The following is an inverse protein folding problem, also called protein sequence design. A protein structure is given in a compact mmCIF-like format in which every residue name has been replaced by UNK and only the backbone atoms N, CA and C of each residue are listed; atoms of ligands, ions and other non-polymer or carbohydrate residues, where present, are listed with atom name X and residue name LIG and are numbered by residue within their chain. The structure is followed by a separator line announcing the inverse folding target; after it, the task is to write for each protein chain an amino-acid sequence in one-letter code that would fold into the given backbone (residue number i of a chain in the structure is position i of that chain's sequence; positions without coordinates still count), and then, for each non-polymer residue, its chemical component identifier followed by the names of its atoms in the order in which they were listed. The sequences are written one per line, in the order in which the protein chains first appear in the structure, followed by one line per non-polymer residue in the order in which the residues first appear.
data_IF_615212437708
#
_entry.id   IF_615212437708
#
_cell.length_a   1.000
_cell.length_b   1.000
_cell.length_c   1.000
_cell.angle_alpha   90.00
_cell.angle_beta   90.00
_cell.angle_gamma   90.00
#
_symmetry.space_group_name_H-M   'P 1'
#
loop_
_entity.id
_entity.type
_entity.pdbx_description
1 polymer ?
#
# COMPACT_ATOMS: atom_id res chain seq x y z
N UNK A 1 -10.57 -14.35 3.10
CA UNK A 1 -10.45 -13.65 1.51
C UNK A 1 -11.44 -14.53 0.92
N UNK A 2 -10.98 -16.13 1.60
CA UNK A 2 -11.77 -17.08 0.13
C UNK A 2 -13.22 -17.03 0.44
N UNK A 3 -14.14 -16.89 1.60
CA UNK A 3 -15.06 -16.77 1.74
C UNK A 3 -15.98 -15.54 1.48
N UNK A 4 -15.19 -14.35 1.54
CA UNK A 4 -15.48 -12.97 1.02
C UNK A 4 -15.34 -13.24 -0.69
N UNK A 5 -14.59 -13.47 -1.12
CA UNK A 5 -14.83 -14.01 -2.91
C UNK A 5 -15.60 -15.01 -2.93
N UNK A 6 -15.96 -16.21 -2.26
CA UNK A 6 -17.28 -16.84 -2.52
C UNK A 6 -18.48 -16.52 -2.39
N UNK A 7 -18.43 -15.29 -1.13
CA UNK A 7 -19.85 -14.34 -1.29
C UNK A 7 -20.05 -13.45 -2.22
N UNK A 8 -18.97 -12.95 -3.00
CA UNK A 8 -19.43 -11.95 -4.10
C UNK A 8 -19.27 -12.80 -5.02
N UNK A 9 -18.95 -14.00 -5.38
CA UNK A 9 -19.23 -14.70 -6.47
C UNK A 9 -20.80 -15.17 -6.77
N UNK A 10 -21.17 -14.51 -5.12
CA UNK A 10 -22.78 -15.02 -5.15
C UNK A 10 -24.26 -13.78 -5.20
N UNK A 11 -23.22 -12.63 -5.70
CA UNK A 11 -24.05 -11.02 -5.48
C UNK A 11 -24.15 -11.27 -7.47
N UNK A 12 -25.46 -10.44 -7.61
CA UNK A 12 -25.58 -9.73 -8.79
C UNK A 12 -24.35 -9.24 -9.97
N UNK A 13 -24.28 -9.42 -11.25
CA UNK A 13 -23.12 -9.13 -12.01
C UNK A 13 -23.39 -7.16 -11.70
N UNK A 14 -24.52 -6.58 -11.55
CA UNK A 14 -24.46 -5.35 -11.47
C UNK A 14 -24.11 -4.62 -10.66
N UNK A 15 -24.17 -5.64 -8.75
CA UNK A 15 -23.86 -5.42 -7.66
C UNK A 15 -22.54 -4.09 -7.49
N UNK A 16 -22.66 -3.01 -6.99
CA UNK A 16 -21.92 -2.37 -6.36
C UNK A 16 -20.67 -2.96 -5.24
N UNK A 17 -21.32 -3.69 -4.50
CA UNK A 17 -19.92 -4.68 -3.59
C UNK A 17 -19.28 -5.77 -4.53
N UNK A 18 -19.19 -5.64 -5.81
CA UNK A 18 -18.86 -6.59 -6.56
C UNK A 18 -17.20 -5.69 -6.76
N UNK A 19 -17.39 -4.40 -7.04
CA UNK A 19 -15.82 -3.39 -6.86
C UNK A 19 -15.53 -3.56 -5.45
N UNK A 20 -15.87 -3.27 -4.39
CA UNK A 20 -15.51 -4.04 -3.17
C UNK A 20 -14.34 -4.87 -3.22
N UNK A 21 -14.73 -6.46 -3.72
CA UNK A 21 -14.64 -7.48 -4.10
C UNK A 21 -13.51 -7.41 -4.82
N UNK A 22 -12.96 -6.76 -5.27
CA UNK A 22 -11.91 -6.30 -6.52
C UNK A 22 -10.79 -5.66 -5.55
N UNK A 23 -11.27 -5.21 -4.48
CA UNK A 23 -10.19 -4.79 -4.01
C UNK A 23 -9.29 -5.25 -2.49
N UNK A 24 -10.19 -6.03 -2.41
CA UNK A 24 -9.81 -7.12 -1.14
C UNK A 24 -8.82 -8.09 -1.37
N UNK A 25 -8.04 -8.45 -2.29
CA UNK A 25 -7.18 -9.89 -2.75
C UNK A 25 -5.47 -9.24 -1.96
N UNK A 26 -5.15 -8.25 -2.06
CA UNK A 26 -4.00 -7.97 -1.56
C UNK A 26 -4.05 -7.90 0.04
N UNK A 27 -4.85 -8.23 0.42
CA UNK A 27 -5.44 -8.81 2.04
C UNK A 27 -5.53 -10.00 2.78
N UNK A 28 -5.21 -10.77 1.15
CA UNK A 28 -5.03 -12.27 1.40
C UNK A 28 -3.88 -12.94 0.61
N UNK A 29 -3.05 -12.05 0.34
CA UNK A 29 -1.41 -12.46 -0.22
C UNK A 29 -0.94 -13.89 0.82
N UNK A 30 -0.39 -14.32 0.32
CA UNK A 30 0.54 -15.60 0.69
C UNK A 30 1.69 -15.05 1.71
N UNK A 31 2.25 -15.57 2.11
CA UNK A 31 4.17 -15.19 3.13
C UNK A 31 4.53 -14.85 1.98
N UNK A 32 4.88 -15.88 1.27
CA UNK A 32 5.85 -16.04 -0.20
C UNK A 32 5.52 -14.78 -1.07
N UNK A 33 4.30 -14.38 -1.44
CA UNK A 33 4.03 -12.89 -1.71
C UNK A 33 5.35 -11.50 -1.29
N UNK A 34 5.08 -11.82 0.11
CA UNK A 34 5.49 -10.70 1.20
C UNK A 34 7.14 -10.61 1.17
N UNK A 35 7.71 -11.98 0.99
CA UNK A 35 9.09 -12.55 0.96
C UNK A 35 9.47 -11.85 -0.68
N UNK A 36 8.51 -12.07 -1.64
CA UNK A 36 9.44 -11.65 -3.00
C UNK A 36 9.26 -10.10 -2.97
N UNK A 37 8.28 -9.72 -2.67
CA UNK A 37 7.83 -7.87 -2.51
C UNK A 37 9.50 -7.39 -2.71
N UNK A 38 9.90 -7.37 -1.52
CA UNK A 38 11.14 -6.99 -0.98
C UNK A 38 10.87 -5.72 -0.81
N UNK A 39 12.16 -5.00 0.02
CA UNK A 39 12.40 -3.07 0.06
C UNK A 39 13.20 -2.84 -0.61
N UNK A 40 13.35 -1.72 -1.40
CA UNK A 40 14.32 -1.21 -1.97
C UNK A 40 15.10 0.52 -1.29
N UNK A 41 15.66 0.64 -0.46
CA UNK A 41 16.54 1.16 0.76
C UNK A 41 17.10 2.41 -0.22
N UNK A 42 17.16 3.58 0.36
CA UNK A 42 18.01 4.86 -0.40
C UNK A 42 18.64 5.68 1.03
N UNK A 43 19.20 6.19 0.43
CA UNK A 43 20.34 7.41 1.33
C UNK A 43 19.22 8.03 2.21
N UNK A 44 19.34 8.52 3.87
CA UNK A 44 18.51 8.50 4.46
C UNK A 44 17.25 8.37 4.56
N UNK A 45 16.97 7.31 4.53
CA UNK A 45 16.31 6.54 5.15
C UNK A 45 14.70 6.24 4.33
N UNK A 46 14.98 6.48 3.01
CA UNK A 46 13.96 6.92 2.13
C UNK A 46 14.12 5.49 1.57
N UNK A 47 12.80 4.54 1.28
CA UNK A 47 12.41 3.47 0.75
C UNK A 47 11.02 3.25 0.12
N UNK A 48 11.02 2.12 -0.82
CA UNK A 48 10.05 1.89 -1.13
C UNK A 48 10.18 0.83 -1.50
N UNK A 49 8.60 -0.30 -0.92
CA UNK A 49 8.43 -1.80 -1.22
C UNK A 49 7.58 -2.29 -2.24
N UNK A 50 7.54 -3.11 -2.78
CA UNK A 50 7.11 -3.34 -4.12
C UNK A 50 8.01 -2.95 -5.43
N UNK A 51 7.46 -3.38 -6.79
CA UNK A 51 7.87 -2.83 -7.84
C UNK A 51 7.54 -4.04 -9.17
N UNK A 52 7.93 -4.97 -9.66
CA UNK A 52 7.33 -6.21 -10.36
C UNK A 52 6.38 -7.23 -9.59
N UNK A 53 6.93 -7.04 -8.12
CA UNK A 53 6.07 -8.06 -7.41
C UNK A 53 5.54 -7.06 -6.37
N UNK A 54 4.52 -7.01 -6.67
CA UNK A 54 3.42 -6.09 -5.02
C UNK A 54 2.02 -7.36 -4.56
N UNK A 55 1.68 -6.72 -3.43
CA UNK A 55 0.31 -7.33 -3.25
C UNK A 55 -0.57 -6.64 -4.05
N UNK A 56 -0.35 -5.88 -4.72
CA UNK A 56 -1.58 -4.99 -5.52
C UNK A 56 -1.10 -5.23 -7.21
N UNK A 57 0.14 -6.05 -7.64
CA UNK A 57 0.07 -6.49 -9.01
C UNK A 57 -1.78 -7.57 -9.39
N UNK A 58 -2.25 -8.00 -8.50
CA UNK A 58 -2.91 -8.38 -9.11
C UNK A 58 -4.36 -7.57 -9.22
N UNK A 59 -4.13 -6.35 -9.13
CA UNK A 59 -5.08 -5.30 -9.33
C UNK A 59 -5.34 -5.39 -10.45
N UNK A 60 -6.45 -5.59 -11.67
CA UNK A 60 -6.66 -5.25 -12.86
C UNK A 60 -6.21 -3.94 -13.18
N UNK A 61 -5.67 -3.58 -14.52
CA UNK A 61 -5.42 -2.53 -14.83
C UNK A 61 -6.66 -1.94 -15.44
N UNK A 62 -7.26 -0.80 -15.26
CA UNK A 62 -8.42 -0.50 -15.63
C UNK A 62 -8.19 -0.09 -17.22
N UNK A 63 -9.20 -0.75 -17.85
CA UNK A 63 -9.09 -0.70 -19.98
C UNK A 63 -9.12 1.17 -20.27
N UNK A 64 -9.36 1.49 -19.60
CA UNK A 64 -9.86 2.66 -19.85
C UNK A 64 -8.56 4.26 -19.52
N UNK A 65 -8.14 3.31 -18.47
CA UNK A 65 -6.89 3.84 -18.06
C UNK A 65 -5.91 3.53 -19.17
N UNK A 66 -5.74 2.34 -19.53
CA UNK A 66 -4.65 1.87 -20.24
C UNK A 66 -4.91 2.43 -21.67
N UNK A 67 -5.98 2.40 -22.27
CA UNK A 67 -6.31 3.59 -23.34
C UNK A 67 -5.60 4.54 -23.53
N UNK A 68 -6.01 5.30 -22.21
CA UNK A 68 -5.70 6.85 -22.19
C UNK A 68 -3.97 6.68 -21.94
N UNK A 69 -3.41 5.65 -21.18
CA UNK A 69 -1.84 5.62 -21.19
C UNK A 69 -1.21 5.53 -22.77
N UNK A 70 -1.91 4.33 -22.79
CA UNK A 70 -1.24 4.65 -24.62
C UNK A 70 -1.25 5.30 -25.43
N UNK A 71 -2.30 6.27 -25.78
CA UNK A 71 -2.47 6.78 -26.51
C UNK A 71 -0.93 8.52 -26.27
N UNK A 72 -1.12 8.51 -24.35
CA UNK A 72 -0.26 9.66 -24.01
C UNK A 72 1.33 9.30 -24.28
N UNK A 73 1.52 7.71 -24.27
CA UNK A 73 2.98 7.87 -23.95
C UNK A 73 3.68 6.77 -24.64
N UNK A 74 2.77 5.79 -25.27
CA UNK A 74 3.02 4.59 -26.32
C UNK A 74 3.13 3.51 -25.44
N UNK A 75 3.05 2.16 -26.29
CA UNK A 75 3.07 0.75 -25.79
C UNK A 75 4.05 0.76 -24.92
N UNK A 76 5.39 0.82 -25.03
CA UNK A 76 6.54 0.41 -24.16
C UNK A 76 6.46 0.93 -22.70
N UNK A 77 6.44 2.62 -23.03
CA UNK A 77 6.44 3.43 -21.52
C UNK A 77 4.83 3.20 -20.78
N UNK A 78 3.90 2.77 -21.46
CA UNK A 78 2.51 2.77 -20.43
C UNK A 78 3.35 1.24 -20.20
N UNK A 79 3.62 0.02 -20.60
CA UNK A 79 3.82 -1.29 -19.93
C UNK A 79 4.77 -1.11 -19.24
N UNK A 80 5.91 -0.25 -19.54
CA UNK A 80 6.93 0.41 -17.69
C UNK A 80 6.02 0.57 -17.11
N UNK A 81 5.23 1.86 -16.99
CA UNK A 81 4.51 2.33 -15.86
C UNK A 81 3.40 1.12 -15.51
N UNK A 82 2.81 0.89 -16.09
CA UNK A 82 1.68 -0.14 -15.26
C UNK A 82 1.61 -1.20 -14.77
N UNK A 83 3.27 -1.98 -15.21
CA UNK A 83 3.95 -3.43 -14.44
C UNK A 83 5.01 -2.99 -12.92
N UNK A 84 5.18 -1.38 -12.73
CA UNK A 84 5.71 -1.12 -11.63
C UNK A 84 4.92 -0.59 -10.58
N UNK A 85 4.55 -1.62 -9.76
CA UNK A 85 3.61 -1.27 -8.73
C UNK A 85 4.35 -1.46 -7.25
N UNK A 86 4.56 0.06 -6.58
CA UNK A 86 5.24 -0.10 -5.07
C UNK A 86 3.99 -0.33 -4.43
N UNK A 87 4.10 -0.25 -3.20
CA UNK A 87 2.85 -0.65 -2.49
C UNK A 87 3.04 0.26 -1.66
N UNK A 88 4.24 0.46 -0.89
CA UNK A 88 3.99 2.25 -0.37
C UNK A 88 6.24 2.79 -0.71
N UNK A 89 5.76 4.17 -0.77
CA UNK A 89 6.74 4.45 -0.96
C UNK A 89 7.17 6.11 -0.36
N UNK A 90 8.11 5.35 0.81
CA UNK A 90 8.43 6.66 2.10
C UNK A 90 9.10 7.78 1.75
N UNK A 91 8.92 9.15 2.01
CA UNK A 91 9.92 10.20 1.92
C UNK A 91 9.66 10.06 3.70
N UNK A 92 10.94 9.82 4.01
CA UNK A 92 11.33 9.88 5.30
C UNK A 92 11.87 10.85 5.93
N UNK A 93 10.89 11.36 7.08
CA UNK A 93 10.51 10.82 7.92
C UNK A 93 9.04 10.56 7.92
N UNK A 94 8.33 11.36 7.47
CA UNK A 94 6.92 11.45 7.45
C UNK A 94 5.78 11.52 5.99
N UNK A 95 6.55 11.18 5.16
CA UNK A 95 5.37 10.85 3.87
C UNK A 95 5.33 9.73 3.20
N UNK A 96 4.25 9.28 3.11
CA UNK A 96 4.03 8.19 2.34
C UNK A 96 3.09 7.75 0.91
N UNK A 97 3.70 7.53 -0.05
CA UNK A 97 2.63 7.41 -1.23
C UNK A 97 2.71 5.75 -1.32
N UNK A 98 1.35 5.63 -1.78
CA UNK A 98 0.88 4.68 -2.41
C UNK A 98 0.12 4.78 -3.52
N UNK A 99 1.10 4.33 -4.91
CA UNK A 99 0.83 4.72 -6.29
C UNK A 99 -0.75 4.09 -6.77
N UNK A 100 -0.39 2.28 -6.22
CA UNK A 100 -1.66 2.13 -6.96
C UNK A 100 -3.19 2.18 -6.40
N UNK A 101 -3.47 3.53 -5.60
CA UNK A 101 -4.51 3.49 -5.51
C UNK A 101 -4.39 4.95 -4.58
N UNK A 102 -3.50 5.89 -6.03
CA UNK A 102 -3.53 7.21 -5.47
C UNK A 102 -3.94 8.05 -4.03
N UNK A 103 -3.22 7.71 -3.25
CA UNK A 103 -2.89 7.55 -1.47
C UNK A 103 -1.51 8.29 -1.07
N UNK A 104 -1.97 9.47 -0.59
CA UNK A 104 -0.71 10.02 0.43
C UNK A 104 -1.28 9.96 2.07
N UNK A 105 0.11 9.33 2.12
CA UNK A 105 -0.14 9.55 3.73
C UNK A 105 1.06 10.96 4.58
N UNK A 106 0.39 11.27 5.34
CA UNK A 106 1.65 12.49 5.96
C UNK A 106 1.33 11.87 7.73
N UNK A 107 2.52 11.58 8.39
CA UNK A 107 2.59 11.30 10.10
C UNK A 107 2.97 12.65 10.47
N UNK A 108 2.30 13.14 11.88
CA UNK A 108 2.66 14.14 12.11
C UNK A 108 2.85 13.91 13.89
N UNK A 109 4.23 13.45 14.01
CA UNK A 109 4.42 13.46 16.14
C UNK A 109 3.82 14.54 16.60
N UNK A 110 3.13 15.13 17.39
CA UNK A 110 2.60 15.80 18.26
C UNK A 110 3.61 15.87 19.82
N UNK A 111 3.86 14.25 20.31
CA UNK A 111 4.29 14.48 21.44
C UNK A 111 4.59 12.48 21.60
N UNK A 112 5.63 12.50 22.43
CA UNK A 112 5.96 11.39 22.78
C UNK A 112 5.35 10.16 22.55
N UNK A 113 3.65 10.12 22.70
CA UNK A 113 2.39 9.63 23.30
C UNK A 113 1.44 9.44 22.22
N UNK A 114 1.70 10.99 21.20
CA UNK A 114 0.84 11.14 20.41
C UNK A 114 1.47 11.42 19.46
N UNK A 115 0.59 11.24 17.78
CA UNK A 115 1.09 11.09 16.37
C UNK A 115 -0.32 10.73 15.94
N UNK A 116 -0.37 12.49 14.72
CA UNK A 116 -0.96 12.39 13.85
C UNK A 116 -1.12 11.82 12.94
N UNK A 117 -2.04 10.85 12.13
CA UNK A 117 -1.63 10.17 10.76
C UNK A 117 -2.63 10.81 9.59
N UNK A 118 -2.80 11.53 9.02
CA UNK A 118 -3.29 12.32 7.90
C UNK A 118 -3.04 11.25 6.64
N UNK A 119 -4.94 10.83 5.81
CA UNK A 119 -4.70 10.07 4.74
C UNK A 119 -5.41 11.49 3.54
N UNK A 120 -4.91 11.57 2.55
CA UNK A 120 -5.15 12.16 1.79
C UNK A 120 -5.47 10.92 0.09
N UNK A 121 -6.54 11.05 -0.13
CA UNK A 121 -7.16 10.56 -1.42
C UNK A 121 -6.92 11.53 -2.66
N UNK A 122 -6.47 10.93 -3.73
CA UNK A 122 -6.70 12.32 -4.75
C UNK A 122 -6.84 11.74 -6.15
N UNK A 123 -7.24 12.58 -7.06
CA UNK A 123 -7.61 12.05 -8.19
C UNK A 123 -6.54 12.33 -9.35
N UNK A 124 -6.06 11.25 -10.41
CA UNK A 124 -5.21 11.80 -11.29
C UNK A 124 -5.99 12.36 -12.28
N UNK A 125 -5.19 13.71 -12.67
CA UNK A 125 -5.88 14.51 -13.52
C UNK A 125 -5.85 13.96 -15.10
N UNK A 126 -7.39 13.72 -15.41
CA UNK A 126 -7.51 13.11 -17.10
C UNK A 126 -7.47 11.52 -16.82
N UNK A 127 -7.44 11.17 -15.71
CA UNK A 127 -7.23 9.70 -15.23
C UNK A 127 -9.32 8.83 -15.54
N UNK A 128 -9.36 8.08 -15.88
CA UNK A 128 -11.04 7.91 -15.60
C UNK A 128 -11.47 7.57 -14.34
N UNK A 129 -12.82 8.19 -14.54
CA UNK A 129 -13.36 7.71 -12.97
C UNK A 129 -13.27 6.47 -12.08
N UNK A 130 -13.44 5.53 -12.40
CA UNK A 130 -13.28 4.38 -11.96
C UNK A 130 -11.83 3.96 -11.14
N UNK A 131 -11.19 4.50 -11.80
CA UNK A 131 -9.86 5.12 -10.93
C UNK A 131 -9.64 5.54 -9.74
N UNK A 132 -10.34 6.68 -9.47
CA UNK A 132 -10.89 7.68 -8.56
C UNK A 132 -12.36 6.70 -7.71
N UNK A 133 -12.74 5.96 -8.11
CA UNK A 133 -13.73 5.10 -7.41
C UNK A 133 -12.78 3.86 -6.36
N UNK A 134 -12.09 3.29 -7.16
CA UNK A 134 -11.24 2.49 -6.49
C UNK A 134 -10.34 2.99 -5.54
N UNK A 135 -9.83 3.88 -5.76
CA UNK A 135 -9.04 4.74 -4.59
C UNK A 135 -10.08 5.46 -3.02
N UNK A 136 -11.64 5.62 -3.63
CA UNK A 136 -11.77 5.66 -2.65
C UNK A 136 -12.77 4.63 -1.51
N UNK A 137 -12.86 3.41 -2.45
CA UNK A 137 -13.04 2.25 -2.08
C UNK A 137 -11.86 1.83 -1.17
N UNK A 138 -10.67 1.77 -1.35
CA UNK A 138 -9.63 0.88 -0.69
C UNK A 138 -9.34 2.22 0.34
N UNK A 139 -9.60 3.53 0.35
CA UNK A 139 -9.12 4.15 1.26
C UNK A 139 -10.56 3.99 2.33
N UNK A 140 -11.35 3.97 2.25
CA UNK A 140 -12.76 3.53 2.88
C UNK A 140 -12.56 2.16 4.06
N UNK A 141 -11.91 1.03 2.44
CA UNK A 141 -11.49 -0.42 3.23
C UNK A 141 -10.47 0.18 4.15
N UNK A 142 -9.11 0.94 3.95
CA UNK A 142 -8.05 0.94 5.69
C UNK A 142 -8.65 1.95 6.44
N UNK A 143 -9.27 2.53 6.32
CA UNK A 143 -8.83 4.28 7.18
C UNK A 143 -10.43 4.28 7.62
N UNK A 144 -11.69 3.47 7.54
CA UNK A 144 -12.71 3.08 8.29
C UNK A 144 -12.62 2.80 9.35
N UNK A 145 -12.99 3.34 10.41
CA UNK A 145 -13.49 3.07 11.97
C UNK A 145 -14.08 1.61 12.09
N UNK A 146 -15.21 1.39 11.25
CA UNK A 146 -15.40 -0.68 11.09
C UNK A 146 -14.81 -1.16 10.28
N UNK A 147 -13.47 -0.75 9.67
CA UNK A 147 -13.13 -1.79 8.77
C UNK A 147 -12.32 -2.55 9.41
N UNK A 148 -11.74 -3.83 9.09
CA UNK A 148 -10.50 -4.77 9.47
C UNK A 148 -9.42 -4.27 9.70
N UNK A 149 -8.78 -3.33 8.74
CA UNK A 149 -7.28 -2.77 8.58
C UNK A 149 -6.60 -1.77 9.67
N UNK A 150 -7.62 -0.29 9.05
CA UNK A 150 -7.35 0.31 10.18
C UNK A 150 -7.24 0.18 11.74
N UNK A 151 -8.40 0.05 12.51
CA UNK A 151 -8.53 -0.40 13.75
C UNK A 151 -7.14 -1.72 14.36
N UNK A 152 -7.13 -2.32 13.40
CA UNK A 152 -6.20 -3.73 13.67
C UNK A 152 -4.88 -2.83 13.31
N UNK A 153 -4.54 -2.11 12.62
CA UNK A 153 -3.12 -0.98 12.59
C UNK A 153 -3.02 -0.04 14.10
N UNK A 154 -4.47 0.32 14.43
CA UNK A 154 -4.32 1.37 15.79
C UNK A 154 -4.25 -0.03 16.82
N UNK A 155 -4.31 -0.77 16.61
CA UNK A 155 -4.10 -1.40 18.15
C UNK A 155 -3.14 -1.94 18.12
N UNK A 156 -2.01 -2.25 17.36
CA UNK A 156 -0.94 -2.52 17.07
C UNK A 156 0.15 -1.38 17.36
N UNK A 157 -0.56 -0.57 16.91
CA UNK A 157 0.49 1.41 17.15
C UNK A 157 0.24 1.45 18.87
N UNK A 158 -0.77 1.59 19.36
CA UNK A 158 -1.00 1.33 20.44
C UNK A 158 -0.33 0.45 21.81
N UNK A 159 -0.06 -0.96 21.08
CA UNK A 159 0.33 -1.95 21.84
C UNK A 159 2.20 -1.61 21.90
N UNK A 160 2.42 -1.37 20.92
CA UNK A 160 3.83 -0.28 20.61
C UNK A 160 4.28 -0.05 21.31
N UNK A 161 3.32 1.65 21.71
CA UNK A 161 3.43 2.42 22.56
C UNK A 161 3.58 1.98 23.81
N UNK A 162 2.49 0.87 24.36
CA UNK A 162 3.03 0.79 25.62
C UNK A 162 4.27 -0.22 26.05
N UNK A 163 4.76 -0.74 25.05
CA UNK A 163 5.94 -1.33 25.15
C UNK A 163 7.09 -0.59 25.05
N UNK A 164 7.27 0.53 24.96
CA UNK A 164 8.16 1.17 24.01
C UNK A 164 8.13 2.24 25.53
N UNK A 165 7.18 2.43 26.30
CA UNK A 165 6.89 2.70 27.77
C UNK A 165 7.81 2.10 28.74
N UNK A 166 8.03 0.88 29.05
CA UNK A 166 8.62 -0.33 29.75
C UNK A 166 10.15 0.31 30.05
N UNK A 167 10.31 -0.22 30.80
CA UNK A 167 11.50 0.17 30.93
C UNK A 167 12.84 -0.74 31.20
N UNK A 168 12.29 -2.21 31.23
CA UNK A 168 12.89 -3.56 31.08
C UNK A 168 13.76 -3.71 29.67
N UNK A 169 13.93 -2.59 28.62
CA UNK A 169 14.98 -3.04 27.87
C UNK A 169 15.00 -1.44 27.02
N UNK A 170 16.47 -0.96 27.01
CA UNK A 170 17.06 0.46 26.53
C UNK A 170 16.95 0.64 24.84
N UNK A 171 17.29 -0.67 24.33
CA UNK A 171 17.13 -0.93 22.82
C UNK A 171 16.07 -1.54 21.94
N UNK A 172 15.89 -1.30 21.46
CA UNK A 172 14.99 -2.34 20.13
C UNK A 172 15.62 -2.64 19.08
N UNK A 173 15.79 -3.99 18.59
CA UNK A 173 16.90 -4.35 17.78
C UNK A 173 16.02 -4.70 16.59
N UNK A 174 16.18 -3.66 15.17
CA UNK A 174 15.48 -3.82 14.31
C UNK A 174 15.82 -4.26 13.00
N UNK A 175 17.19 -5.43 12.95
CA UNK A 175 18.08 -5.84 12.33
C UNK A 175 17.42 -7.06 11.80
N UNK A 176 16.22 -7.24 10.66
CA UNK A 176 15.59 -8.22 10.09
C UNK A 176 16.91 -8.86 8.68
N UNK A 177 16.95 -9.76 8.67
CA UNK A 177 18.19 -10.30 7.59
C UNK A 177 19.74 -9.61 7.57
N UNK A 178 19.93 -9.17 8.56
CA UNK A 178 21.50 -8.58 8.94
C UNK A 178 21.73 -9.24 7.89
N UNK A 179 23.05 -8.64 7.35
CA UNK A 179 23.96 -8.83 6.61
C UNK A 179 23.37 -9.80 4.82
N UNK A 180 22.24 -9.84 4.77
CA UNK A 180 21.47 -10.33 3.54
C UNK A 180 21.08 -9.37 2.45
N UNK A 181 21.65 -7.78 3.16
CA UNK A 181 21.18 -6.79 1.61
C UNK A 181 22.14 -6.56 0.66
N UNK A 182 21.74 -6.36 -0.32
CA UNK A 182 22.47 -5.78 -1.69
C UNK A 182 23.10 -4.69 -1.51
N UNK A 183 24.01 -4.44 -1.51
CA UNK A 183 24.73 -2.89 -1.98
C UNK A 183 24.37 -2.67 -3.57
N UNK A 184 24.24 -2.19 -4.09
CA UNK A 184 24.02 -1.41 -5.60
C UNK A 184 24.71 -0.25 -5.67
N UNK A 185 25.63 0.33 -4.69
CA UNK A 185 25.44 1.93 -4.65
C UNK A 185 24.61 3.10 -4.98
N UNK A 186 24.30 3.14 -5.00
CA UNK A 186 22.62 4.04 -5.08
C UNK A 186 21.87 3.80 -3.81
N UNK A 187 21.05 2.08 -4.08
CA UNK A 187 20.31 2.03 -2.84
C UNK A 187 20.65 0.34 -2.47
N UNK A 188 20.09 0.01 -1.67
CA UNK A 188 20.27 -1.40 -0.92
C UNK A 188 18.39 -2.16 -1.32
N UNK A 189 18.85 -3.23 -1.65
CA UNK A 189 17.58 -4.33 -1.86
C UNK A 189 18.27 -5.58 -1.40
#
# INVERSE_FOLDING_TARGET
VDAAKDYIATLPEDSARRDEAEIIPPFGASYEVFESTGITGFKYGHHYDGGETSIHADYSVDPEYERVMLKAYGADRTKEILTYNTHNTLFYPSLTIKSAIQNIRVVRPISVDRTIIETWSFRLKGAPESLLRRTLLYSRLINANGSMVGPDDLTAYFRVQQGLASTSNDWIEMHRNFGQDKDLGDRLV
#
